data_IF_762927208067
#
_entry.id   IF_762927208067
#
_cell.length_a   1.000
_cell.length_b   1.000
_cell.length_c   1.000
_cell.angle_alpha   90.00
_cell.angle_beta   90.00
_cell.angle_gamma   90.00
#
_symmetry.space_group_name_H-M   'P 1'
#
loop_
_entity.id
_entity.type
_entity.pdbx_description
1 polymer ?
#
# COMPACT_ATOMS: atom_id res chain seq x y z
N UNK A 1 -7.22 0.71 -22.96
CA UNK A 1 -8.40 1.26 -23.47
C UNK A 1 -7.94 2.50 -23.22
N UNK A 2 -8.17 3.72 -23.74
CA UNK A 2 -8.36 5.27 -23.44
C UNK A 2 -9.80 5.48 -22.97
N UNK A 3 -9.90 5.20 -21.64
CA UNK A 3 -11.60 5.84 -21.00
C UNK A 3 -11.32 7.22 -20.89
N UNK A 4 -12.71 7.88 -21.52
CA UNK A 4 -13.08 9.30 -21.01
C UNK A 4 -13.58 9.81 -20.01
N UNK A 5 -13.44 10.53 -18.89
CA UNK A 5 -14.27 10.53 -17.88
C UNK A 5 -14.13 12.36 -17.99
N UNK A 6 -15.95 12.60 -18.13
CA UNK A 6 -16.57 13.90 -18.28
C UNK A 6 -17.33 14.56 -17.05
N UNK A 7 -16.43 15.40 -16.47
CA UNK A 7 -16.80 16.41 -15.05
C UNK A 7 -18.12 17.22 -15.75
N UNK A 8 -19.10 17.65 -14.73
CA UNK A 8 -19.95 19.26 -14.82
C UNK A 8 -19.41 19.60 -13.45
N UNK A 9 -18.71 20.93 -13.76
CA UNK A 9 -18.25 21.48 -12.69
C UNK A 9 -18.78 23.28 -12.96
N UNK A 10 -19.11 23.88 -12.22
CA UNK A 10 -18.98 25.35 -12.30
C UNK A 10 -17.98 25.91 -12.89
N UNK A 11 -18.31 26.99 -13.72
CA UNK A 11 -17.10 27.61 -14.34
C UNK A 11 -16.08 28.54 -13.63
N UNK A 12 -16.65 28.71 -12.36
CA UNK A 12 -15.66 29.62 -11.80
C UNK A 12 -15.12 28.45 -10.95
N UNK A 13 -15.61 27.45 -10.24
CA UNK A 13 -14.66 26.67 -10.50
C UNK A 13 -13.02 26.19 -10.92
N UNK A 14 -13.53 25.49 -12.31
CA UNK A 14 -12.74 25.81 -13.34
C UNK A 14 -11.49 26.52 -13.35
N UNK A 15 -11.93 27.92 -13.42
CA UNK A 15 -11.27 28.91 -13.51
C UNK A 15 -10.11 28.93 -12.25
N UNK A 16 -11.02 28.72 -11.40
CA UNK A 16 -9.99 28.71 -10.19
C UNK A 16 -8.97 27.73 -9.71
N UNK A 17 -9.61 26.68 -10.14
CA UNK A 17 -8.97 25.15 -10.45
C UNK A 17 -7.21 25.24 -11.39
N UNK A 18 -7.96 25.92 -12.52
CA UNK A 18 -6.24 26.17 -13.54
C UNK A 18 -5.83 27.18 -12.93
N UNK A 19 -5.93 28.11 -12.19
CA UNK A 19 -4.99 29.58 -11.87
C UNK A 19 -4.39 28.82 -11.10
N UNK A 20 -4.80 27.87 -9.85
CA UNK A 20 -3.92 26.83 -9.00
C UNK A 20 -2.98 25.88 -9.11
N UNK A 21 -3.36 25.10 -10.62
CA UNK A 21 -2.91 24.51 -11.28
C UNK A 21 -1.16 24.69 -12.03
N UNK A 22 -2.00 26.30 -12.55
CA UNK A 22 -0.88 26.84 -13.49
C UNK A 22 0.12 27.87 -12.32
N UNK A 23 0.42 28.35 -11.10
CA UNK A 23 1.36 28.74 -10.20
C UNK A 23 1.77 26.79 -10.13
N UNK A 24 1.61 25.67 -10.54
CA UNK A 24 2.45 24.42 -10.03
C UNK A 24 2.94 23.88 -11.40
N UNK A 25 2.57 24.60 -12.60
CA UNK A 25 2.82 24.10 -14.30
C UNK A 25 1.96 23.30 -14.47
N UNK A 26 1.21 22.81 -13.93
CA UNK A 26 0.48 21.32 -13.91
C UNK A 26 -0.82 21.68 -14.48
N UNK A 27 -1.30 20.35 -15.71
CA UNK A 27 -2.26 20.90 -16.41
C UNK A 27 -3.73 19.94 -15.82
N UNK A 28 -5.04 21.02 -15.70
CA UNK A 28 -5.81 20.68 -15.16
C UNK A 28 -5.97 19.05 -15.41
N UNK A 29 -5.99 18.35 -16.54
CA UNK A 29 -6.24 17.11 -16.56
C UNK A 29 -5.21 15.94 -16.39
N UNK A 30 -3.94 16.59 -15.90
CA UNK A 30 -2.76 15.79 -15.31
C UNK A 30 -3.15 15.40 -13.54
N UNK A 31 -3.29 16.59 -13.57
CA UNK A 31 -4.13 16.73 -11.66
C UNK A 31 -5.24 15.89 -11.57
N UNK A 32 -6.10 16.12 -12.18
CA UNK A 32 -7.61 14.92 -12.32
C UNK A 32 -7.08 13.54 -12.89
N UNK A 33 -6.21 13.38 -13.52
CA UNK A 33 -5.59 11.84 -13.51
C UNK A 33 -4.78 11.42 -12.79
N UNK A 34 -4.03 11.83 -11.96
CA UNK A 34 -3.33 11.60 -10.77
C UNK A 34 -4.08 11.04 -9.96
N UNK A 35 -5.36 12.20 -9.49
CA UNK A 35 -6.45 12.18 -8.28
C UNK A 35 -7.02 11.16 -9.13
N UNK A 36 -7.48 10.52 -9.92
CA UNK A 36 -8.37 9.16 -10.15
C UNK A 36 -7.62 7.90 -9.68
N UNK A 37 -5.87 8.63 -10.14
CA UNK A 37 -5.20 7.07 -9.92
C UNK A 37 -4.89 6.78 -8.50
N UNK A 38 -4.81 7.66 -7.95
CA UNK A 38 -4.98 8.03 -6.05
C UNK A 38 -6.01 7.35 -5.71
N UNK A 39 -7.42 7.80 -6.17
CA UNK A 39 -8.75 7.16 -5.84
C UNK A 39 -8.71 6.05 -6.21
N UNK A 40 -8.28 5.37 -6.88
CA UNK A 40 -8.42 3.78 -7.47
C UNK A 40 -7.34 3.08 -7.10
N UNK A 41 -5.99 3.19 -6.64
CA UNK A 41 -5.40 3.04 -5.77
C UNK A 41 -5.85 2.48 -3.90
N UNK A 42 -6.69 3.68 -3.89
CA UNK A 42 -7.25 3.78 -2.49
C UNK A 42 -8.17 2.90 -2.58
N UNK A 43 -8.91 3.08 -3.58
CA UNK A 43 -10.26 2.17 -3.58
C UNK A 43 -10.19 -0.05 -4.53
N UNK A 44 -8.84 0.24 -4.88
CA UNK A 44 -7.85 -1.06 -5.14
C UNK A 44 -7.82 -1.49 -3.37
N UNK A 45 -8.91 -2.15 -2.83
CA UNK A 45 -8.71 -3.19 -1.97
C UNK A 45 -7.06 -3.16 -1.82
N UNK A 46 -7.12 -3.42 -0.65
CA UNK A 46 -5.67 -3.78 -0.28
C UNK A 46 -5.20 -4.94 -0.61
N UNK A 47 -4.38 -5.34 -1.12
CA UNK A 47 -3.99 -6.41 -2.44
C UNK A 47 -4.19 -7.83 -1.56
N UNK A 48 -4.55 -8.81 -1.92
CA UNK A 48 -4.49 -10.00 -0.92
C UNK A 48 -3.27 -10.28 -0.39
N UNK A 49 -2.20 -9.74 -0.86
CA UNK A 49 -0.97 -9.66 0.09
C UNK A 49 -0.83 -8.38 1.03
N UNK A 50 -1.40 -7.49 0.98
CA UNK A 50 -1.91 -6.40 1.90
C UNK A 50 -2.64 -7.30 3.06
N UNK A 51 -3.90 -7.99 2.94
CA UNK A 51 -4.95 -8.58 3.28
C UNK A 51 -3.60 -9.08 4.41
N UNK A 52 -3.21 -10.20 3.46
CA UNK A 52 -2.78 -11.33 4.34
C UNK A 52 -1.66 -10.86 5.56
N UNK A 53 -1.02 -9.41 5.03
CA UNK A 53 -0.06 -9.36 5.75
C UNK A 53 -0.76 -8.45 7.21
N UNK A 54 -1.50 -7.61 7.06
CA UNK A 54 -2.72 -7.15 8.24
C UNK A 54 -3.37 -8.17 8.72
N UNK A 55 -3.68 -9.46 8.57
CA UNK A 55 -3.87 -10.66 9.04
C UNK A 55 -2.50 -11.11 9.87
N UNK A 56 -1.60 -11.31 9.61
CA UNK A 56 -0.36 -11.79 10.25
C UNK A 56 0.12 -10.85 11.26
N UNK A 57 -0.11 -9.45 11.11
CA UNK A 57 0.38 -8.55 11.71
C UNK A 57 -0.41 -8.42 13.57
N UNK A 58 -1.75 -8.60 13.05
CA UNK A 58 -2.83 -8.51 13.95
C UNK A 58 -2.73 -9.96 14.69
N UNK A 59 -3.04 -11.06 14.01
CA UNK A 59 -2.47 -11.99 14.85
C UNK A 59 -1.17 -12.26 15.93
N UNK A 60 0.06 -11.59 15.45
CA UNK A 60 1.34 -11.12 15.86
C UNK A 60 0.74 -10.47 17.06
N UNK A 61 0.24 -9.37 17.59
CA UNK A 61 -0.49 -8.10 18.36
C UNK A 61 -1.32 -8.99 19.06
N UNK A 62 -1.85 -10.10 18.99
CA UNK A 62 -2.69 -11.26 19.60
C UNK A 62 -2.21 -12.13 20.30
N UNK A 63 -1.13 -12.18 19.92
CA UNK A 63 -0.30 -13.44 20.42
C UNK A 63 0.71 -12.79 22.02
N UNK A 64 1.15 -11.37 21.10
CA UNK A 64 1.66 -10.83 22.42
C UNK A 64 1.28 -10.22 23.35
N UNK A 65 -0.68 -10.08 23.01
CA UNK A 65 -1.07 -9.73 24.11
C UNK A 65 -1.70 -10.92 24.76
N UNK A 66 -1.43 -11.97 24.78
CA UNK A 66 -1.74 -13.26 25.31
C UNK A 66 -0.41 -13.69 26.53
N UNK A 67 0.33 -13.14 25.92
CA UNK A 67 1.96 -13.31 26.56
C UNK A 67 2.26 -14.93 25.83
N UNK A 68 2.04 -15.06 24.93
CA UNK A 68 2.37 -16.24 24.18
C UNK A 68 3.50 -16.07 23.02
N UNK A 69 4.29 -15.39 23.31
CA UNK A 69 5.44 -14.64 22.79
C UNK A 69 6.95 -14.89 23.13
N UNK A 70 7.83 -16.00 22.06
CA UNK A 70 8.69 -16.00 22.36
C UNK A 70 10.02 -15.51 21.64
N UNK A 71 10.61 -14.13 22.47
CA UNK A 71 11.92 -13.08 21.79
C UNK A 71 13.03 -14.00 21.87
N UNK A 72 13.99 -14.02 20.32
CA UNK A 72 15.07 -14.63 20.37
C UNK A 72 15.73 -13.98 20.38
N UNK A 73 16.80 -13.96 20.92
CA UNK A 73 18.48 -13.45 20.64
C UNK A 73 19.07 -13.60 19.24
N UNK A 74 19.79 -12.04 18.40
CA UNK A 74 20.09 -12.21 17.02
C UNK A 74 20.46 -13.38 17.13
N UNK A 75 21.74 -14.00 17.43
CA UNK A 75 22.49 -14.96 17.12
C UNK A 75 21.56 -15.93 17.51
N UNK A 76 20.70 -16.28 18.36
CA UNK A 76 19.65 -17.58 18.11
C UNK A 76 19.02 -17.54 17.23
N UNK A 77 18.77 -16.43 16.32
CA UNK A 77 17.76 -16.21 15.30
C UNK A 77 18.09 -16.34 14.07
N UNK A 78 19.85 -15.82 13.66
CA UNK A 78 20.60 -16.79 12.74
C UNK A 78 20.21 -18.51 12.76
N UNK A 79 21.22 -18.58 13.73
CA UNK A 79 21.24 -19.99 13.72
C UNK A 79 19.82 -21.02 13.39
N UNK A 80 18.71 -20.23 13.84
CA UNK A 80 17.84 -21.27 13.93
C UNK A 80 17.47 -20.73 11.96
N UNK A 81 17.48 -19.33 11.45
CA UNK A 81 17.12 -19.02 10.00
C UNK A 81 17.70 -20.03 9.25
N UNK A 82 19.28 -20.21 9.64
CA UNK A 82 20.15 -20.95 9.24
C UNK A 82 20.31 -22.69 8.45
N UNK A 83 19.46 -23.07 9.70
CA UNK A 83 19.34 -24.56 10.27
C UNK A 83 17.67 -24.48 9.32
N UNK A 84 16.92 -23.65 9.06
CA UNK A 84 15.53 -23.60 8.45
C UNK A 84 15.95 -23.62 6.80
N UNK A 85 17.02 -22.79 6.13
CA UNK A 85 17.15 -22.85 4.94
C UNK A 85 17.88 -24.32 4.48
N UNK A 86 19.14 -24.88 4.91
CA UNK A 86 19.56 -26.10 5.31
C UNK A 86 18.42 -27.52 5.24
N UNK A 87 17.85 -26.99 5.72
CA UNK A 87 16.05 -28.00 6.24
C UNK A 87 15.27 -28.07 4.74
N UNK A 88 15.11 -27.46 3.81
CA UNK A 88 14.66 -26.62 2.59
C UNK A 88 15.00 -27.22 1.86
N UNK A 89 16.39 -26.36 1.74
CA UNK A 89 17.57 -27.46 0.34
C UNK A 89 17.54 -28.85 0.58
N UNK A 90 17.75 -29.63 1.82
CA UNK A 90 18.03 -30.73 2.10
C UNK A 90 16.21 -32.18 1.52
N UNK A 91 15.22 -30.88 1.95
CA UNK A 91 14.22 -31.48 1.39
C UNK A 91 13.85 -31.59 -0.25
N UNK A 92 14.29 -30.79 -1.09
CA UNK A 92 14.62 -30.73 -2.61
C UNK A 92 15.53 -32.16 -3.23
#
# INVERSE_FOLDING_TARGET
METRVQFRVEPEIKLLAMKALEKKGISLSDALRSFLEKLASTEKLMTNEEVWLKEQIEETFARVARGDNTYYSEDEAEERMKSFILKMENQK
#
